data_IF_410229632571
#
_entry.id   IF_410229632571
#
_cell.length_a   1.000
_cell.length_b   1.000
_cell.length_c   1.000
_cell.angle_alpha   90.00
_cell.angle_beta   90.00
_cell.angle_gamma   90.00
#
_symmetry.space_group_name_H-M   'P 1'
#
loop_
_entity.id
_entity.type
_entity.pdbx_description
1 polymer ?
#
# COMPACT_ATOMS: atom_id res chain seq x y z
N UNK A 1 -8.82 -28.00 52.81
CA UNK A 1 -8.40 -27.94 51.13
C UNK A 1 -7.66 -26.57 50.65
N UNK A 2 -6.57 -26.91 50.12
CA UNK A 2 -5.93 -25.77 49.27
C UNK A 2 -6.81 -25.24 47.61
N UNK A 3 -7.55 -24.34 47.82
CA UNK A 3 -8.20 -24.09 46.79
C UNK A 3 -7.10 -24.17 44.96
N UNK A 4 -6.48 -24.74 44.62
CA UNK A 4 -6.21 -24.78 43.37
C UNK A 4 -6.50 -23.43 42.89
N UNK A 5 -5.33 -22.57 42.32
CA UNK A 5 -5.77 -21.04 41.71
C UNK A 5 -5.31 -22.00 40.53
N UNK A 6 -6.46 -21.76 39.50
CA UNK A 6 -7.18 -22.36 37.92
C UNK A 6 -6.16 -20.62 37.68
N UNK A 7 -5.52 -21.71 37.05
CA UNK A 7 -4.37 -20.39 36.11
C UNK A 7 -5.39 -20.24 35.14
N UNK A 8 -5.48 -18.87 35.12
CA UNK A 8 -5.72 -18.48 34.04
C UNK A 8 -5.52 -18.21 32.86
N UNK A 9 -5.64 -19.28 31.52
CA UNK A 9 -4.86 -19.46 30.62
C UNK A 9 -5.29 -18.10 29.91
N UNK A 10 -4.15 -16.86 29.88
CA UNK A 10 -4.38 -15.80 28.97
C UNK A 10 -3.78 -16.33 27.51
N UNK A 11 -4.82 -16.89 26.53
CA UNK A 11 -4.28 -16.51 25.08
C UNK A 11 -4.39 -15.63 24.34
N UNK A 12 -4.35 -14.21 25.21
CA UNK A 12 -4.39 -12.88 24.13
C UNK A 12 -3.05 -13.01 23.67
N UNK A 13 -2.90 -12.61 22.60
CA UNK A 13 -1.79 -12.56 21.42
C UNK A 13 -1.10 -13.67 21.22
N UNK A 14 -1.30 -14.74 21.38
CA UNK A 14 -0.81 -16.03 20.95
C UNK A 14 -0.42 -16.33 19.90
N UNK A 15 -0.97 -16.07 19.02
CA UNK A 15 -0.86 -15.87 17.34
C UNK A 15 0.31 -14.53 16.94
N UNK A 16 -0.49 -13.81 17.32
CA UNK A 16 0.39 -12.45 17.30
C UNK A 16 2.21 -12.31 17.42
N UNK A 17 1.99 -12.86 18.87
CA UNK A 17 3.58 -12.93 19.24
C UNK A 17 3.97 -13.95 18.47
N UNK A 18 3.44 -15.51 18.05
CA UNK A 18 4.36 -16.32 17.86
C UNK A 18 4.61 -16.02 16.10
N UNK A 19 3.77 -15.10 15.56
CA UNK A 19 3.91 -14.86 14.21
C UNK A 19 5.37 -13.74 14.16
N UNK A 20 5.34 -12.65 15.06
CA UNK A 20 6.30 -11.39 15.90
C UNK A 20 7.85 -12.24 15.77
N UNK A 21 7.60 -13.38 16.68
CA UNK A 21 8.87 -13.83 17.06
C UNK A 21 9.27 -14.90 16.05
N UNK A 22 8.48 -15.86 15.54
CA UNK A 22 8.89 -16.83 14.57
C UNK A 22 8.92 -16.82 12.99
N UNK A 23 7.91 -15.50 12.33
CA UNK A 23 7.49 -15.90 11.04
C UNK A 23 8.01 -14.16 10.87
N UNK A 24 7.94 -13.43 10.97
CA UNK A 24 8.66 -11.88 10.91
C UNK A 24 9.62 -12.12 10.79
N UNK A 25 10.34 -12.40 11.42
CA UNK A 25 11.95 -12.33 11.66
C UNK A 25 13.00 -13.19 10.55
N UNK A 26 12.21 -13.65 9.95
CA UNK A 26 12.84 -14.84 8.74
C UNK A 26 12.69 -14.06 7.42
N UNK A 27 11.70 -12.63 6.89
CA UNK A 27 11.84 -12.25 5.86
C UNK A 27 12.44 -10.71 6.52
N UNK A 28 13.48 -10.57 5.75
CA UNK A 28 13.42 -8.64 5.62
C UNK A 28 12.89 -8.65 4.41
N UNK A 29 11.34 -8.56 4.01
CA UNK A 29 10.32 -8.42 3.07
C UNK A 29 11.15 -7.03 2.51
N UNK A 30 11.36 -5.71 3.28
CA UNK A 30 11.91 -4.38 3.35
C UNK A 30 13.58 -4.90 2.00
N UNK A 31 14.65 -5.79 2.88
CA UNK A 31 15.90 -6.17 2.07
C UNK A 31 15.16 -6.13 0.39
N UNK A 32 14.25 -7.35 0.15
CA UNK A 32 14.02 -7.89 -1.36
C UNK A 32 13.58 -6.90 -1.98
N UNK A 33 12.49 -6.08 -1.32
CA UNK A 33 11.95 -5.13 -1.82
C UNK A 33 12.94 -3.51 -2.07
N UNK A 34 13.52 -3.84 -1.78
CA UNK A 34 13.96 -2.20 -1.41
C UNK A 34 14.58 -1.62 -2.84
N UNK A 35 15.05 -2.31 -3.95
CA UNK A 35 15.32 -2.05 -5.39
C UNK A 35 14.10 -1.83 -5.82
N UNK A 36 13.29 -2.20 -5.90
CA UNK A 36 11.91 -2.22 -6.63
C UNK A 36 11.19 -1.19 -6.05
N UNK A 37 11.03 -1.01 -4.54
CA UNK A 37 10.13 0.34 -4.37
C UNK A 37 11.30 1.76 -4.36
N UNK A 38 12.45 1.83 -4.27
CA UNK A 38 13.19 2.94 -4.76
C UNK A 38 13.33 3.51 -6.27
N UNK A 39 13.56 1.86 -6.98
CA UNK A 39 13.02 2.44 -8.73
C UNK A 39 11.72 3.05 -8.65
N UNK A 40 10.50 2.39 -8.10
CA UNK A 40 9.12 2.97 -8.13
C UNK A 40 9.28 4.26 -7.64
N UNK A 41 10.02 4.75 -6.30
CA UNK A 41 9.97 5.89 -5.57
C UNK A 41 9.99 7.10 -6.77
N UNK A 42 11.30 6.50 -7.48
CA UNK A 42 12.12 7.76 -8.19
C UNK A 42 11.35 8.07 -9.87
N UNK A 43 10.77 6.92 -10.10
CA UNK A 43 9.75 7.16 -11.16
C UNK A 43 8.47 7.87 -11.11
N UNK A 44 8.18 7.90 -9.55
CA UNK A 44 6.92 8.76 -9.15
C UNK A 44 7.24 10.10 -8.76
N UNK A 45 8.65 10.56 -8.44
CA UNK A 45 9.09 11.62 -8.42
C UNK A 45 9.56 12.23 -9.60
N UNK A 46 9.86 11.49 -10.78
CA UNK A 46 10.04 12.08 -12.31
C UNK A 46 8.78 12.33 -12.28
N UNK A 47 7.57 11.80 -12.59
CA UNK A 47 6.30 12.45 -12.86
C UNK A 47 6.00 13.25 -12.06
N UNK A 48 6.16 13.70 -10.78
CA UNK A 48 6.21 15.15 -10.08
C UNK A 48 6.66 16.15 -10.37
N UNK A 49 8.00 16.20 -10.50
CA UNK A 49 8.61 17.04 -10.94
C UNK A 49 8.63 17.32 -12.40
N UNK A 50 7.86 16.66 -13.44
CA UNK A 50 7.41 16.77 -14.77
C UNK A 50 6.29 17.59 -14.34
N UNK A 51 5.48 17.75 -13.62
CA UNK A 51 3.93 18.00 -13.51
C UNK A 51 3.98 19.58 -12.93
N UNK A 52 4.80 19.50 -11.71
CA UNK A 52 5.38 20.55 -10.74
C UNK A 52 5.18 21.85 -11.28
N UNK A 53 6.24 21.84 -13.09
CA UNK A 53 6.20 22.80 -13.82
C UNK A 53 5.07 23.33 -14.83
N UNK A 54 3.63 22.09 -14.65
CA UNK A 54 2.31 22.30 -15.25
C UNK A 54 1.74 23.25 -14.49
N UNK A 55 1.42 24.62 -14.34
CA UNK A 55 0.42 25.21 -13.81
C UNK A 55 -0.85 24.98 -13.54
N UNK A 56 -1.05 23.63 -12.85
CA UNK A 56 -2.69 23.10 -13.10
C UNK A 56 -3.53 23.72 -11.99
N UNK A 57 -4.53 25.22 -12.72
CA UNK A 57 -5.35 25.57 -12.14
C UNK A 57 -6.59 24.98 -11.64
N UNK A 58 -7.43 25.94 -10.96
CA UNK A 58 -8.77 25.68 -10.56
C UNK A 58 -9.36 25.36 -11.89
N UNK A 59 -10.14 23.95 -11.96
CA UNK A 59 -10.88 23.52 -13.23
C UNK A 59 -9.65 22.72 -13.90
N UNK A 60 -8.48 22.31 -13.88
CA UNK A 60 -7.88 21.37 -14.54
C UNK A 60 -7.62 19.70 -13.44
N UNK A 61 -8.51 19.35 -12.79
CA UNK A 61 -9.06 18.41 -12.20
C UNK A 61 -8.56 17.27 -13.04
N UNK A 62 -9.65 17.12 -13.86
CA UNK A 62 -9.31 16.09 -14.99
C UNK A 62 -8.07 15.83 -15.91
N UNK A 63 -6.79 17.15 -16.08
CA UNK A 63 -5.30 17.27 -16.28
C UNK A 63 -4.53 16.48 -15.03
N UNK A 64 -4.61 16.56 -13.80
CA UNK A 64 -4.26 16.34 -13.06
C UNK A 64 -4.38 14.80 -12.60
N UNK A 65 -5.99 14.80 -13.32
CA UNK A 65 -5.55 13.39 -12.75
C UNK A 65 -5.38 12.28 -14.36
N UNK A 66 -5.49 12.17 -15.29
CA UNK A 66 -4.47 11.96 -16.37
C UNK A 66 -3.32 12.04 -16.50
N UNK A 67 -2.52 13.08 -16.08
CA UNK A 67 -1.18 13.78 -16.42
C UNK A 67 -0.70 13.00 -15.11
N UNK A 68 -1.06 13.33 -13.68
CA UNK A 68 -0.28 12.82 -12.48
C UNK A 68 -0.95 11.23 -11.41
N UNK A 69 -2.33 11.66 -11.45
CA UNK A 69 -2.46 10.24 -10.78
C UNK A 69 -3.25 8.90 -10.80
N UNK A 70 -3.53 9.03 -12.39
CA UNK A 70 -3.25 7.99 -13.40
C UNK A 70 -2.16 7.11 -13.49
N UNK A 71 -0.90 7.81 -14.01
CA UNK A 71 0.68 7.48 -13.91
C UNK A 71 1.06 6.92 -12.79
N UNK A 72 0.74 7.29 -11.77
CA UNK A 72 1.47 7.28 -10.34
C UNK A 72 1.01 6.00 -9.93
N UNK A 73 -0.79 5.67 -10.04
CA UNK A 73 -1.44 4.38 -10.04
C UNK A 73 -1.12 3.02 -10.27
N UNK A 74 -0.75 3.25 -11.54
CA UNK A 74 -0.05 2.59 -12.85
C UNK A 74 1.46 1.76 -12.31
N UNK A 75 2.11 2.79 -11.99
CA UNK A 75 3.35 2.85 -11.49
C UNK A 75 3.56 1.68 -9.82
N UNK A 76 2.70 2.31 -9.57
CA UNK A 76 2.62 1.23 -8.18
C UNK A 76 1.83 -0.03 -8.47
N UNK A 77 1.05 -0.33 -9.46
CA UNK A 77 0.76 -2.06 -9.82
C UNK A 77 -0.82 -1.80 -9.86
N UNK A 78 -1.46 -0.85 -9.87
CA UNK A 78 -2.75 -0.49 -9.84
C UNK A 78 -3.20 -0.52 -11.51
N UNK A 79 -4.35 -1.44 -11.81
CA UNK A 79 -4.73 -1.77 -12.87
C UNK A 79 -6.17 -1.15 -13.05
N UNK A 80 -6.28 -0.06 -14.09
CA UNK A 80 -7.81 0.86 -13.83
C UNK A 80 -8.83 0.13 -14.96
N UNK A 81 -9.40 -1.13 -14.05
CA UNK A 81 -10.64 -1.59 -15.33
C UNK A 81 -11.82 -0.28 -15.12
N UNK A 82 -11.52 0.02 -16.60
CA UNK A 82 -12.62 0.53 -16.79
C UNK A 82 -13.99 0.08 -17.00
N UNK A 83 -15.06 -0.38 -15.73
CA UNK A 83 -16.23 -0.97 -16.13
C UNK A 83 -17.23 0.20 -16.63
N UNK A 84 -18.07 -0.25 -17.71
CA UNK A 84 -18.59 0.86 -18.61
C UNK A 84 -20.17 0.87 -17.85
N UNK A 85 -19.95 0.57 -16.98
CA UNK A 85 -21.61 0.27 -15.94
C UNK A 85 -21.41 1.32 -14.94
N UNK A 86 -22.19 2.58 -15.24
CA UNK A 86 -22.72 3.37 -13.40
C UNK A 86 -21.88 3.36 -12.69
N UNK A 87 -21.04 4.53 -12.39
CA UNK A 87 -21.12 4.89 -10.61
C UNK A 87 -20.56 4.12 -9.70
N UNK A 88 -19.19 3.50 -10.12
CA UNK A 88 -18.86 3.67 -8.31
C UNK A 88 -17.31 2.29 -8.61
N UNK A 89 -16.34 3.29 -8.31
CA UNK A 89 -14.51 2.92 -8.87
C UNK A 89 -14.26 2.04 -7.77
N UNK A 90 -14.04 1.15 -7.48
CA UNK A 90 -13.41 -0.34 -7.14
C UNK A 90 -12.37 -0.54 -7.69
N UNK A 91 -10.75 -0.31 -6.92
CA UNK A 91 -9.67 -0.29 -6.78
C UNK A 91 -9.34 -2.13 -6.57
N UNK A 92 -8.95 -2.48 -7.29
CA UNK A 92 -8.61 -4.26 -7.31
C UNK A 92 -7.50 -4.11 -7.31
N UNK A 93 -6.73 -4.93 -5.80
CA UNK A 93 -5.22 -4.91 -5.63
C UNK A 93 -4.83 -6.48 -6.26
N UNK A 94 -3.78 -6.15 -7.22
CA UNK A 94 -3.04 -7.74 -7.97
C UNK A 94 -2.30 -8.19 -6.53
#
# INVERSE_FOLDING_TARGET
MPEQEKSVWNNQNLFSNNYLEHRLQLTSLWDAQKERVNKIFEDVKNVHETIKSLNLGPGEEAGLEDKFIRPVLTLLGYEWDVHLFDEIFFLKVA
#
